data_IF_111898729173
#
_entry.id   IF_111898729173
#
_cell.length_a   1.000
_cell.length_b   1.000
_cell.length_c   1.000
_cell.angle_alpha   90.00
_cell.angle_beta   90.00
_cell.angle_gamma   90.00
#
_symmetry.space_group_name_H-M   'P 1'
#
loop_
_entity.id
_entity.type
_entity.pdbx_description
1 polymer ?
#
# COMPACT_ATOMS: atom_id res chain seq x y z
N UNK A 1 4.37 -42.28 13.82
CA UNK A 1 4.68 -41.85 12.08
C UNK A 1 4.63 -40.34 12.51
N UNK A 2 5.38 -39.62 11.71
CA UNK A 2 5.77 -38.14 11.53
C UNK A 2 4.90 -37.47 10.63
N UNK A 3 3.66 -36.74 11.21
CA UNK A 3 3.27 -36.16 9.71
C UNK A 3 4.45 -34.37 9.40
N UNK A 4 5.23 -35.36 8.44
CA UNK A 4 5.42 -34.35 7.66
C UNK A 4 4.56 -33.36 7.44
N UNK A 5 3.92 -32.07 7.78
CA UNK A 5 3.13 -31.24 7.66
C UNK A 5 4.23 -29.92 6.46
N UNK A 6 3.87 -30.10 5.44
CA UNK A 6 4.52 -29.30 4.55
C UNK A 6 3.61 -28.30 3.92
N UNK A 7 3.92 -27.52 4.98
CA UNK A 7 3.72 -26.32 4.72
C UNK A 7 4.19 -25.27 3.46
N UNK A 8 3.08 -25.22 2.54
CA UNK A 8 3.46 -24.69 1.48
C UNK A 8 4.12 -23.85 1.45
N UNK A 9 5.30 -23.46 1.32
CA UNK A 9 6.09 -21.70 1.06
C UNK A 9 5.54 -20.79 0.58
N UNK A 10 6.15 -19.76 1.22
CA UNK A 10 5.16 -18.41 1.11
C UNK A 10 5.27 -18.15 -0.71
N UNK A 11 4.40 -17.97 -1.57
CA UNK A 11 4.00 -17.27 -2.24
C UNK A 11 5.19 -16.40 -3.07
N UNK A 12 6.15 -16.46 -4.13
CA UNK A 12 7.11 -15.53 -4.44
C UNK A 12 6.43 -14.70 -5.86
N UNK A 13 6.18 -13.96 -6.09
CA UNK A 13 5.39 -12.73 -7.13
C UNK A 13 7.01 -11.71 -7.62
N UNK A 14 6.88 -12.27 -8.96
CA UNK A 14 8.09 -11.40 -9.26
C UNK A 14 7.37 -10.19 -11.04
N UNK A 15 7.35 -9.35 -10.71
CA UNK A 15 6.68 -8.32 -11.94
C UNK A 15 5.59 -7.97 -12.29
N UNK A 16 5.05 -9.34 -12.31
CA UNK A 16 3.21 -9.57 -12.83
C UNK A 16 2.68 -10.21 -11.41
N UNK A 17 1.69 -10.02 -10.93
CA UNK A 17 0.43 -10.41 -10.75
C UNK A 17 -0.55 -9.72 -9.43
N UNK A 18 -1.26 -10.09 -8.66
CA UNK A 18 -2.23 -10.07 -7.61
C UNK A 18 -1.92 -10.17 -6.62
N UNK A 19 -1.97 -9.32 -5.23
CA UNK A 19 -1.74 -8.80 -4.13
C UNK A 19 -3.22 -8.46 -3.23
N UNK A 20 -3.16 -9.65 -2.37
CA UNK A 20 -4.37 -9.62 -1.71
C UNK A 20 -4.07 -9.23 -0.43
N UNK A 21 -3.24 -9.75 -0.07
CA UNK A 21 -2.51 -9.72 1.38
C UNK A 21 -2.04 -7.96 1.72
N UNK A 22 -2.32 -7.72 2.51
CA UNK A 22 -2.34 -6.26 3.01
C UNK A 22 -1.17 -5.71 3.16
N UNK A 23 -0.72 -6.59 4.20
CA UNK A 23 0.90 -6.65 4.23
C UNK A 23 1.82 -6.23 3.31
N UNK A 24 1.63 -7.22 2.24
CA UNK A 24 2.19 -7.36 0.97
C UNK A 24 1.68 -6.05 -0.34
N UNK A 25 0.84 -6.08 -0.28
CA UNK A 25 0.08 -4.37 -0.86
C UNK A 25 1.24 -3.54 -0.35
N UNK A 26 1.11 -3.21 0.82
CA UNK A 26 1.55 -1.96 1.85
C UNK A 26 3.08 -1.95 1.41
N UNK A 27 3.85 -3.36 1.40
CA UNK A 27 5.48 -3.35 0.84
C UNK A 27 5.66 -2.60 -0.58
N UNK A 28 4.54 -3.60 -1.50
CA UNK A 28 4.49 -3.12 -2.75
C UNK A 28 4.65 -1.26 -3.18
N UNK A 29 3.29 -0.40 -2.40
CA UNK A 29 3.09 0.35 -2.52
C UNK A 29 3.89 1.48 -1.88
N UNK A 30 5.17 1.15 -0.69
CA UNK A 30 6.25 1.87 -0.26
C UNK A 30 7.46 2.32 -1.24
N UNK A 31 7.29 0.99 -2.32
CA UNK A 31 8.65 1.21 -3.21
C UNK A 31 8.31 2.63 -4.52
N UNK A 32 6.97 2.89 -4.22
CA UNK A 32 6.80 4.32 -5.13
C UNK A 32 7.04 5.43 -4.27
N UNK A 33 7.60 6.30 -5.70
CA UNK A 33 7.77 7.87 -4.84
C UNK A 33 6.93 9.02 -5.67
N UNK A 34 7.46 9.07 -6.96
CA UNK A 34 6.72 10.30 -7.57
C UNK A 34 6.13 9.03 -8.78
N UNK A 35 4.54 9.84 -8.69
CA UNK A 35 3.89 8.81 -9.94
C UNK A 35 2.78 9.76 -10.93
N UNK A 36 2.76 9.10 -11.94
CA UNK A 36 1.35 9.58 -12.54
C UNK A 36 0.13 8.77 -12.29
N UNK A 37 -0.84 9.07 -12.17
CA UNK A 37 -2.11 8.79 -11.41
C UNK A 37 -3.16 8.93 -11.99
N UNK A 38 -4.09 7.86 -12.66
CA UNK A 38 -5.52 7.58 -13.35
C UNK A 38 -6.52 7.09 -12.04
N UNK A 39 -7.52 7.60 -11.85
CA UNK A 39 -8.22 7.25 -11.36
C UNK A 39 -9.52 7.14 -12.16
N UNK A 40 -10.25 5.87 -12.19
CA UNK A 40 -11.05 5.39 -12.83
C UNK A 40 -12.53 4.96 -12.13
N UNK A 41 -13.41 4.88 -12.44
CA UNK A 41 -14.86 4.88 -11.87
C UNK A 41 -15.70 3.97 -13.06
N UNK A 42 -15.98 3.03 -12.90
CA UNK A 42 -17.32 2.06 -14.30
C UNK A 42 -16.42 2.17 -15.39
N UNK A 43 -14.65 2.12 -15.38
CA UNK A 43 -14.31 2.09 -16.70
C UNK A 43 -13.57 3.10 -17.60
N UNK A 44 -14.24 4.23 -16.63
CA UNK A 44 -14.80 5.94 -17.10
C UNK A 44 -12.97 6.65 -16.42
N UNK A 45 -12.52 7.23 -17.09
CA UNK A 45 -11.30 7.87 -16.46
C UNK A 45 -12.15 9.75 -15.90
N UNK A 46 -12.03 9.37 -14.28
CA UNK A 46 -12.88 10.36 -13.78
C UNK A 46 -11.68 11.70 -13.52
N UNK A 47 -10.55 11.16 -13.21
CA UNK A 47 -9.31 12.29 -13.19
C UNK A 47 -7.61 11.53 -12.97
N UNK A 48 -6.96 12.50 -13.88
CA UNK A 48 -5.54 11.91 -14.27
C UNK A 48 -4.38 13.13 -13.74
N UNK A 49 -3.70 12.51 -12.89
CA UNK A 49 -2.16 13.76 -12.93
C UNK A 49 -1.27 12.88 -12.59
N UNK A 50 -0.18 13.97 -11.86
CA UNK A 50 0.97 13.78 -11.47
C UNK A 50 1.39 13.99 -9.62
N UNK A 51 1.88 13.10 -9.27
CA UNK A 51 2.21 13.67 -7.70
C UNK A 51 3.17 12.71 -6.59
N UNK A 52 3.52 12.84 -5.47
CA UNK A 52 4.18 12.33 -5.01
C UNK A 52 3.00 11.53 -3.83
N UNK A 53 3.89 10.10 -3.37
CA UNK A 53 3.43 8.93 -2.36
C UNK A 53 4.25 9.54 -0.74
N UNK A 54 3.14 10.29 -0.42
CA UNK A 54 3.69 10.65 0.96
C UNK A 54 3.68 9.72 2.18
N UNK A 55 2.34 8.76 2.42
CA UNK A 55 2.39 8.04 3.07
C UNK A 55 1.64 6.58 2.81
N UNK A 56 1.90 5.73 2.94
CA UNK A 56 1.15 4.12 2.88
C UNK A 56 0.70 3.82 4.48
N UNK A 57 -0.28 3.46 4.71
CA UNK A 57 -0.75 3.14 5.76
C UNK A 57 -2.04 1.95 5.68
N UNK A 58 -2.44 1.38 7.36
CA UNK A 58 -3.57 1.34 7.11
C UNK A 58 -4.23 1.54 8.40
N UNK A 59 -5.43 1.65 7.72
CA UNK A 59 -6.33 2.77 8.92
C UNK A 59 -7.78 2.59 9.18
N UNK A 60 -8.80 2.24 9.43
CA UNK A 60 -10.33 1.84 9.48
C UNK A 60 -10.81 3.39 9.11
N UNK A 61 -10.42 4.40 9.94
CA UNK A 61 -11.16 5.81 10.33
C UNK A 61 -10.49 6.52 9.58
N UNK A 62 -9.72 6.43 8.19
CA UNK A 62 -9.12 7.55 7.64
C UNK A 62 -9.07 6.85 6.25
N UNK A 63 -9.18 7.89 5.05
CA UNK A 63 -9.36 7.56 3.69
C UNK A 63 -8.11 7.34 2.70
N UNK A 64 -7.96 6.92 1.74
CA UNK A 64 -7.22 7.40 0.49
C UNK A 64 -7.08 8.78 0.37
N UNK A 65 -6.46 9.47 -0.06
CA UNK A 65 -6.49 10.40 -0.49
C UNK A 65 -5.64 11.60 -1.70
N UNK A 66 -6.15 11.78 -2.67
CA UNK A 66 -5.21 12.29 -3.83
C UNK A 66 -5.42 13.91 -3.98
N UNK A 67 -4.58 15.02 -3.43
CA UNK A 67 -4.85 16.27 -3.32
C UNK A 67 -3.76 16.92 -3.81
N UNK A 68 -3.57 18.30 -4.02
CA UNK A 68 -2.58 18.73 -4.30
C UNK A 68 -1.29 18.10 -4.93
N UNK A 69 -1.29 17.42 -5.27
CA UNK A 69 0.08 16.44 -6.07
C UNK A 69 0.53 15.35 -4.68
N UNK A 70 -0.41 15.42 -3.37
CA UNK A 70 0.21 14.49 -2.67
C UNK A 70 -0.81 12.98 -2.33
N UNK A 71 0.02 12.05 -2.80
CA UNK A 71 -1.24 10.02 -2.33
C UNK A 71 -0.86 10.20 -0.88
N UNK A 72 -2.33 10.17 -0.10
CA UNK A 72 -1.53 9.23 0.81
C UNK A 72 -2.85 8.10 0.87
N UNK A 73 -1.68 6.85 0.85
CA UNK A 73 -2.71 5.84 0.22
C UNK A 73 -3.12 4.99 1.51
N UNK A 74 -4.31 5.05 2.28
CA UNK A 74 -4.87 3.58 2.54
C UNK A 74 -5.22 2.04 2.24
N UNK A 75 -4.23 1.10 2.63
CA UNK A 75 -4.70 0.27 2.01
C UNK A 75 -6.06 -0.40 1.89
N UNK A 76 -6.63 -0.10 3.67
CA UNK A 76 -7.74 -0.73 4.03
C UNK A 76 -9.05 -0.41 2.79
N UNK A 77 -8.38 1.04 1.75
CA UNK A 77 -9.46 1.08 0.60
C UNK A 77 -9.39 0.78 -0.02
N UNK A 78 -9.22 -0.48 -0.58
CA UNK A 78 -8.86 -0.96 -2.31
C UNK A 78 -8.89 -2.48 -1.51
N UNK A 79 -9.30 -3.72 -2.64
CA UNK A 79 -9.31 -4.91 -2.06
C UNK A 79 -8.07 -5.86 -2.21
N UNK A 80 -7.69 -5.29 -3.59
CA UNK A 80 -6.53 -5.97 -3.64
C UNK A 80 -5.48 -4.99 -4.93
N UNK A 81 -4.24 -5.34 -5.00
CA UNK A 81 -3.50 -4.83 -5.89
C UNK A 81 -3.14 -5.08 -7.10
N UNK A 82 -3.11 -5.07 -7.96
CA UNK A 82 -2.98 -5.63 -9.37
C UNK A 82 -1.77 -4.97 -9.77
N UNK A 83 -0.46 -5.85 -9.95
CA UNK A 83 0.58 -4.95 -10.78
C UNK A 83 1.26 -5.71 -11.77
N UNK A 84 1.83 -5.04 -13.52
CA UNK A 84 2.13 -5.37 -14.32
C UNK A 84 3.39 -4.63 -14.60
N UNK A 85 4.23 -5.00 -15.95
CA UNK A 85 5.37 -4.24 -16.05
C UNK A 85 5.08 -3.45 -17.64
N UNK A 86 4.08 -2.59 -17.79
CA UNK A 86 4.57 -1.90 -19.14
C UNK A 86 5.64 -1.70 -19.97
N UNK A 87 4.67 -1.44 -21.29
CA UNK A 87 5.99 -1.55 -22.70
C UNK A 87 7.20 -0.70 -22.93
N UNK A 88 6.86 0.33 -21.80
CA UNK A 88 8.29 0.88 -21.27
C UNK A 88 9.14 0.53 -20.57
N UNK A 89 8.50 -0.92 -19.92
CA UNK A 89 9.49 -1.51 -18.54
C UNK A 89 8.94 -1.24 -17.18
N UNK A 90 7.95 0.06 -16.81
CA UNK A 90 7.71 0.29 -15.91
C UNK A 90 6.85 -0.21 -15.23
N UNK A 91 6.94 -0.71 -13.97
CA UNK A 91 5.53 -1.19 -13.20
C UNK A 91 4.50 -0.52 -12.85
N UNK A 92 3.08 -0.83 -13.59
CA UNK A 92 2.11 -0.18 -13.12
C UNK A 92 1.45 -0.48 -12.23
N UNK A 93 0.73 0.04 -10.86
CA UNK A 93 0.10 -0.65 -9.84
C UNK A 93 -1.20 -0.56 -9.96
N UNK A 94 -2.56 -1.49 -9.93
CA UNK A 94 -3.64 -0.73 -10.05
C UNK A 94 -4.02 -1.23 -8.04
N UNK A 95 -4.60 -0.07 -7.63
CA UNK A 95 -5.36 -0.22 -6.56
C UNK A 95 -6.65 -0.25 -6.53
N UNK A 96 -7.35 -1.50 -6.54
CA UNK A 96 -9.20 -1.79 -7.15
C UNK A 96 -10.07 -1.94 -5.90
N UNK A 97 -10.82 -0.97 -6.07
CA UNK A 97 -11.75 -1.98 -4.84
C UNK A 97 -13.34 -1.61 -6.05
N UNK A 98 -13.96 -2.75 -5.92
CA UNK A 98 -14.80 -2.96 -7.00
C UNK A 98 -14.84 -2.23 -8.70
N UNK A 99 -15.78 -0.97 -8.65
CA UNK A 99 -15.73 -0.75 -10.21
C UNK A 99 -14.68 0.76 -10.19
N UNK A 100 -14.13 0.96 -9.16
CA UNK A 100 -12.74 2.06 -8.99
C UNK A 100 -11.39 1.43 -9.05
N UNK A 101 -10.70 2.05 -9.57
CA UNK A 101 -9.53 1.55 -9.81
C UNK A 101 -8.71 3.24 -9.72
N UNK A 102 -7.62 3.00 -8.90
CA UNK A 102 -6.21 4.24 -8.86
C UNK A 102 -5.17 3.47 -9.29
N UNK A 103 -4.74 3.65 -10.63
CA UNK A 103 -3.58 3.34 -11.44
C UNK A 103 -2.90 3.98 -11.14
N UNK A 104 -1.58 3.79 -10.52
CA UNK A 104 -0.24 4.60 -10.68
C UNK A 104 0.81 3.79 -11.43
N UNK A 105 1.58 4.49 -12.03
CA UNK A 105 3.00 4.71 -12.90
C UNK A 105 3.96 5.32 -12.18
N UNK A 106 5.17 5.12 -11.92
CA UNK A 106 6.22 5.50 -11.47
C UNK A 106 6.85 6.80 -12.52
N UNK A 107 7.17 7.70 -12.25
CA UNK A 107 7.75 8.65 -12.64
C UNK A 107 9.25 8.37 -12.74
N UNK A 108 10.62 7.98 -13.48
CA UNK A 108 11.49 7.34 -13.39
C UNK A 108 12.81 8.62 -12.69
N UNK A 109 12.50 9.90 -13.11
CA UNK A 109 13.27 11.19 -12.92
C UNK A 109 13.03 11.92 -11.41
N UNK A 110 12.65 11.12 -10.42
CA UNK A 110 12.37 12.24 -8.93
C UNK A 110 13.36 11.54 -7.95
N UNK A 111 14.43 11.32 -8.05
CA UNK A 111 15.56 10.87 -7.18
C UNK A 111 15.89 11.49 -6.26
N UNK A 112 15.53 13.05 -6.73
CA UNK A 112 15.96 13.85 -6.09
C UNK A 112 15.00 14.85 -4.68
N UNK A 113 13.70 14.85 -5.39
CA UNK A 113 12.57 14.78 -4.48
C UNK A 113 12.33 13.91 -3.44
N UNK A 114 12.97 13.06 -3.52
CA UNK A 114 12.17 11.47 -2.45
C UNK A 114 12.87 11.27 -1.42
N UNK A 115 14.35 12.63 -1.09
CA UNK A 115 14.81 12.01 0.27
C UNK A 115 14.10 12.93 1.31
N UNK A 116 13.58 14.01 0.46
CA UNK A 116 13.43 15.52 1.53
C UNK A 116 11.58 15.30 2.41
N UNK A 117 11.06 14.57 1.41
CA UNK A 117 9.67 13.84 1.53
C UNK A 117 9.79 13.14 2.93
N UNK A 118 10.44 12.41 3.07
CA UNK A 118 10.91 10.88 3.27
C UNK A 118 11.20 11.19 4.58
N UNK A 119 12.37 12.12 4.69
CA UNK A 119 13.03 12.79 5.82
C UNK A 119 11.60 13.74 6.67
N UNK A 120 11.00 14.64 6.51
CA UNK A 120 10.07 15.20 6.70
C UNK A 120 8.89 14.34 7.60
N UNK A 121 8.47 13.53 7.07
CA UNK A 121 7.42 12.73 7.21
C UNK A 121 8.12 11.55 8.14
N UNK A 122 9.71 11.12 7.90
CA UNK A 122 9.92 10.13 8.80
C UNK A 122 10.11 10.64 10.31
N UNK A 123 10.47 12.07 10.64
CA UNK A 123 10.57 13.00 11.55
C UNK A 123 9.18 12.95 12.05
N UNK A 124 8.20 12.65 11.47
CA UNK A 124 6.78 12.69 12.13
C UNK A 124 5.80 11.41 12.69
N UNK A 125 6.74 11.03 13.21
CA UNK A 125 6.29 9.50 14.04
C UNK A 125 4.83 10.17 14.92
N UNK A 126 4.09 10.14 14.22
CA UNK A 126 2.29 10.16 15.35
C UNK A 126 2.45 8.32 15.26
N UNK A 127 2.99 8.03 16.05
CA UNK A 127 2.65 6.79 16.66
C UNK A 127 1.15 6.78 17.07
N UNK A 128 0.59 6.23 16.53
CA UNK A 128 -0.97 5.83 16.50
C UNK A 128 -1.31 4.47 16.53
N UNK A 129 -0.19 3.57 16.72
CA UNK A 129 -0.72 2.02 17.02
C UNK A 129 0.17 1.48 18.32
N UNK A 130 -0.59 1.78 19.12
CA UNK A 130 -0.28 1.23 20.49
C UNK A 130 -2.03 0.90 20.92
N UNK A 131 -2.63 -0.11 20.73
CA UNK A 131 -2.85 -0.96 21.45
C UNK A 131 -3.36 -2.25 21.14
N UNK A 132 -2.30 -3.38 21.71
CA UNK A 132 -2.61 -4.39 21.26
C UNK A 132 -1.86 -5.44 22.58
N UNK A 133 -2.01 -5.28 23.99
CA UNK A 133 -0.98 -6.23 24.92
C UNK A 133 -1.77 -5.16 26.41
N UNK A 134 -3.45 -5.58 26.79
CA UNK A 134 -3.64 -5.01 27.87
C UNK A 134 -5.02 -5.91 27.74
N UNK A 135 -5.13 -7.15 27.71
CA UNK A 135 -6.16 -8.47 27.50
C UNK A 135 -5.23 -9.66 27.94
N UNK A 136 -4.75 -10.36 28.95
CA UNK A 136 -4.51 -11.46 29.42
C UNK A 136 -3.12 -10.87 30.09
N UNK A 137 -3.46 -11.31 31.95
CA UNK A 137 -3.90 -12.12 32.69
C UNK A 137 -4.58 -11.29 33.45
N UNK A 138 -5.35 -11.60 34.31
CA UNK A 138 -6.19 -11.51 35.35
C UNK A 138 -6.15 -12.73 36.08
N UNK A 139 -5.14 -13.25 36.55
CA UNK A 139 -5.26 -14.56 36.72
C UNK A 139 -5.81 -14.73 38.04
N UNK A 140 -6.88 -15.09 37.88
CA UNK A 140 -8.38 -15.67 39.33
C UNK A 140 -7.70 -16.39 39.40
N UNK A 141 -6.55 -17.06 40.23
CA UNK A 141 -6.62 -17.89 41.18
C UNK A 141 -4.88 -18.42 41.69
N UNK A 142 -5.07 -17.84 42.94
CA UNK A 142 -4.13 -18.34 44.29
C UNK A 142 -4.21 -17.14 44.95
N UNK A 143 -4.03 -17.54 46.76
CA UNK A 143 -4.15 -17.27 47.76
C UNK A 143 -4.91 -15.89 48.36
#
# INVERSE_FOLDING_TARGET
MQNFHRETPAPCIVNEGVLINKKDMRRALETLEAVRYTYYVDGDIIFQGEGVVVKVFSSSDTSTLVVNGCLFLNILSFNYVHFFVQEDGLTTMELVENNRVLQLTPIEDTRKLSRINREIFAATHYDEEAPAELFDEIDDDDR
#
